data_IF_789420755564
#
_entry.id   IF_789420755564
#
_cell.length_a   1.000
_cell.length_b   1.000
_cell.length_c   1.000
_cell.angle_alpha   90.00
_cell.angle_beta   90.00
_cell.angle_gamma   90.00
#
_symmetry.space_group_name_H-M   'P 1'
#
loop_
_entity.id
_entity.type
_entity.pdbx_description
1 polymer ?
#
# COMPACT_ATOMS: atom_id res chain seq x y z
N UNK A 1 -42.68 -35.35 -30.52
CA UNK A 1 -41.95 -36.13 -29.34
C UNK A 1 -40.81 -36.42 -29.50
N UNK A 2 -39.64 -37.31 -30.58
CA UNK A 2 -38.10 -37.30 -30.27
C UNK A 2 -37.58 -36.12 -30.33
N UNK A 3 -37.56 -35.54 -31.21
CA UNK A 3 -36.83 -34.12 -31.62
C UNK A 3 -37.18 -33.49 -30.86
N UNK A 4 -38.42 -33.09 -30.03
CA UNK A 4 -38.19 -31.99 -29.04
C UNK A 4 -37.81 -32.38 -27.88
N UNK A 5 -37.70 -33.56 -27.38
CA UNK A 5 -37.05 -34.07 -26.04
C UNK A 5 -35.19 -34.35 -26.10
N UNK A 6 -34.89 -34.32 -27.51
CA UNK A 6 -33.09 -34.62 -27.94
C UNK A 6 -33.14 -32.63 -27.69
N UNK A 7 -33.74 -31.76 -27.88
CA UNK A 7 -33.44 -30.65 -28.30
C UNK A 7 -33.47 -29.99 -26.81
N UNK A 8 -34.73 -30.70 -26.35
CA UNK A 8 -34.96 -29.65 -24.56
C UNK A 8 -33.49 -30.58 -23.38
N UNK A 9 -32.99 -31.69 -23.89
CA UNK A 9 -31.98 -32.08 -23.48
C UNK A 9 -30.76 -31.48 -23.55
N UNK A 10 -30.67 -30.43 -25.05
CA UNK A 10 -29.47 -30.50 -25.55
C UNK A 10 -29.39 -29.03 -24.81
N UNK A 11 -29.84 -28.04 -25.09
CA UNK A 11 -30.22 -27.22 -24.30
C UNK A 11 -30.18 -27.09 -22.39
N UNK A 12 -30.12 -28.04 -22.00
CA UNK A 12 -30.63 -28.13 -20.31
C UNK A 12 -28.64 -28.46 -20.30
N UNK A 13 -28.16 -29.18 -21.11
CA UNK A 13 -26.69 -29.20 -20.93
C UNK A 13 -26.28 -27.84 -21.06
N UNK A 14 -26.50 -27.22 -22.06
CA UNK A 14 -25.61 -26.05 -22.70
C UNK A 14 -25.92 -25.11 -21.37
N UNK A 15 -27.35 -24.85 -20.78
CA UNK A 15 -27.29 -23.93 -19.48
C UNK A 15 -26.57 -24.74 -18.22
N UNK A 16 -26.12 -25.89 -18.10
CA UNK A 16 -25.28 -26.71 -17.01
C UNK A 16 -24.02 -26.29 -17.60
N UNK A 17 -23.53 -26.39 -18.80
CA UNK A 17 -22.14 -25.80 -19.10
C UNK A 17 -21.99 -24.35 -18.54
N UNK A 18 -23.08 -23.54 -19.33
CA UNK A 18 -22.79 -22.05 -19.10
C UNK A 18 -22.79 -21.45 -17.36
N UNK A 19 -23.23 -22.60 -16.60
CA UNK A 19 -23.56 -22.33 -15.24
C UNK A 19 -22.01 -22.41 -14.50
N UNK A 20 -21.56 -23.58 -14.86
CA UNK A 20 -20.63 -24.51 -14.37
C UNK A 20 -18.87 -23.11 -15.04
N UNK A 21 -19.49 -22.18 -16.17
CA UNK A 21 -18.22 -21.26 -16.36
C UNK A 21 -18.33 -19.99 -15.19
N UNK A 22 -19.73 -20.07 -15.36
CA UNK A 22 -20.03 -18.77 -14.68
C UNK A 22 -19.38 -18.83 -13.13
N UNK A 23 -19.70 -19.86 -12.47
CA UNK A 23 -19.10 -20.39 -11.17
C UNK A 23 -17.33 -20.37 -11.28
N UNK A 24 -16.75 -20.75 -12.14
CA UNK A 24 -15.50 -20.76 -12.21
C UNK A 24 -14.76 -19.09 -12.38
N UNK A 25 -15.58 -18.42 -13.39
CA UNK A 25 -15.12 -16.60 -13.41
C UNK A 25 -15.46 -16.39 -11.62
N UNK A 26 -16.29 -16.58 -10.97
CA UNK A 26 -16.21 -15.89 -10.28
C UNK A 26 -15.80 -16.33 -8.83
N UNK A 27 -15.16 -17.42 -8.71
CA UNK A 27 -13.81 -18.16 -8.06
C UNK A 27 -13.04 -17.39 -8.07
N UNK A 28 -12.36 -17.19 -9.54
CA UNK A 28 -10.98 -16.57 -10.31
C UNK A 28 -11.58 -14.64 -9.46
N UNK A 29 -12.34 -14.13 -9.61
CA UNK A 29 -12.89 -13.04 -9.08
C UNK A 29 -12.38 -12.82 -7.74
N UNK A 30 -12.92 -13.73 -6.83
CA UNK A 30 -12.99 -14.11 -5.45
C UNK A 30 -11.50 -13.55 -5.07
N UNK A 31 -10.37 -14.60 -6.14
CA UNK A 31 -9.33 -14.82 -5.76
C UNK A 31 -8.58 -13.49 -5.52
N UNK A 32 -8.94 -12.94 -6.91
CA UNK A 32 -8.09 -11.64 -7.34
C UNK A 32 -8.64 -10.53 -6.10
N UNK A 33 -10.05 -10.39 -5.54
CA UNK A 33 -9.79 -9.64 -4.91
C UNK A 33 -9.65 -9.92 -3.49
N UNK A 34 -9.31 -11.57 -3.01
CA UNK A 34 -8.24 -11.45 -1.96
C UNK A 34 -6.92 -11.22 -2.00
N UNK A 35 -5.81 -11.24 -3.18
CA UNK A 35 -5.08 -10.60 -3.54
C UNK A 35 -5.10 -9.02 -3.42
N UNK A 36 -5.64 -8.37 -3.87
CA UNK A 36 -5.58 -7.26 -3.83
C UNK A 36 -5.84 -6.81 -2.28
N UNK A 37 -6.91 -7.27 -1.47
CA UNK A 37 -6.97 -7.20 0.03
C UNK A 37 -5.85 -7.32 0.76
N UNK A 38 -4.74 -8.50 0.53
CA UNK A 38 -3.63 -8.56 1.26
C UNK A 38 -2.88 -7.45 0.69
N UNK A 39 -2.80 -7.21 -0.59
CA UNK A 39 -2.14 -5.96 -1.37
C UNK A 39 -2.10 -4.55 -0.46
N UNK A 40 -3.36 -4.00 -0.07
CA UNK A 40 -3.92 -3.00 0.76
C UNK A 40 -3.74 -2.98 2.19
N UNK A 41 -3.46 -4.11 3.07
CA UNK A 41 -3.32 -4.50 4.06
C UNK A 41 -1.52 -4.23 4.25
N UNK A 42 -1.02 -4.67 3.47
CA UNK A 42 1.15 -4.58 3.40
C UNK A 42 1.16 -3.07 2.94
N UNK A 43 0.29 -2.55 2.19
CA UNK A 43 0.27 -1.15 1.91
C UNK A 43 -0.38 0.01 3.44
N UNK A 44 -1.47 -0.20 3.81
CA UNK A 44 -1.48 0.54 4.87
C UNK A 44 -0.07 0.59 5.75
N UNK A 45 0.32 -0.76 5.96
CA UNK A 45 1.56 -0.59 7.16
C UNK A 45 2.49 0.49 6.27
N UNK A 46 3.27 0.34 5.26
CA UNK A 46 4.08 1.35 4.79
C UNK A 46 3.81 2.83 4.75
N UNK A 47 2.35 2.66 4.65
CA UNK A 47 1.91 4.07 4.93
C UNK A 47 2.24 4.68 6.14
N UNK A 48 1.93 3.67 7.38
CA UNK A 48 1.80 4.25 8.73
C UNK A 48 3.58 4.17 9.07
N UNK A 49 4.59 3.66 8.50
CA UNK A 49 6.05 3.63 9.06
C UNK A 49 6.60 4.79 8.13
N UNK A 50 6.04 5.32 6.66
CA UNK A 50 6.53 6.31 6.14
C UNK A 50 5.89 7.41 7.32
N UNK A 51 4.61 7.81 7.54
CA UNK A 51 4.12 8.96 8.30
C UNK A 51 4.53 8.84 9.71
N UNK A 52 5.37 7.22 10.28
CA UNK A 52 6.48 7.45 11.77
C UNK A 52 7.78 8.02 11.10
N UNK A 53 8.29 8.26 10.14
CA UNK A 53 9.35 8.90 9.94
C UNK A 53 9.45 10.07 9.74
N UNK A 54 8.25 10.80 10.10
CA UNK A 54 8.30 12.39 9.77
C UNK A 54 8.20 12.94 10.81
N UNK A 55 6.84 12.10 11.53
CA UNK A 55 6.36 12.66 13.28
C UNK A 55 8.30 12.34 14.42
N UNK A 56 8.74 11.20 14.11
CA UNK A 56 9.64 10.67 14.81
C UNK A 56 11.23 11.46 14.58
N UNK A 57 11.50 12.39 13.50
CA UNK A 57 12.29 13.17 13.08
C UNK A 57 12.07 14.50 13.85
N UNK A 58 11.02 14.77 13.45
CA UNK A 58 10.71 16.36 14.24
C UNK A 58 10.95 16.54 15.68
N UNK A 59 10.45 15.26 16.26
CA UNK A 59 10.96 14.70 17.64
C UNK A 59 12.23 14.51 17.81
N UNK A 60 12.86 13.99 17.14
CA UNK A 60 14.28 14.26 17.39
C UNK A 60 15.40 15.22 17.16
N UNK A 61 15.00 16.23 16.20
CA UNK A 61 15.32 17.81 16.13
C UNK A 61 15.28 18.39 17.38
N UNK A 62 13.66 18.17 18.00
CA UNK A 62 13.24 18.62 18.77
C UNK A 62 14.47 18.51 19.91
N UNK A 63 14.91 16.83 20.26
CA UNK A 63 15.51 16.38 21.31
C UNK A 63 16.60 16.83 21.43
N UNK A 64 17.16 17.25 19.78
CA UNK A 64 18.87 17.69 19.74
C UNK A 64 18.90 19.48 19.79
N UNK A 65 17.94 20.06 19.62
CA UNK A 65 17.46 21.11 19.93
C UNK A 65 17.74 21.80 21.39
N UNK A 66 17.26 20.82 22.29
CA UNK A 66 17.17 20.68 23.49
C UNK A 66 17.77 19.98 24.74
N UNK A 67 19.31 20.00 24.08
CA UNK A 67 20.34 19.21 24.10
C UNK A 67 20.11 17.98 24.98
N UNK A 68 19.00 17.31 24.31
CA UNK A 68 18.30 15.84 25.19
C UNK A 68 18.70 14.52 23.62
N UNK A 69 19.82 14.66 23.86
CA UNK A 69 19.87 13.69 22.37
C UNK A 69 19.56 11.96 22.58
N UNK A 70 19.76 11.79 21.34
CA UNK A 70 19.12 10.18 21.57
C UNK A 70 19.43 9.37 20.14
N UNK A 71 20.60 8.95 20.34
CA UNK A 71 20.86 7.97 19.04
C UNK A 71 20.08 6.80 18.95
N UNK A 72 19.00 5.88 19.99
CA UNK A 72 18.05 5.41 19.94
C UNK A 72 16.89 5.64 18.58
N UNK A 73 16.73 6.32 18.66
CA UNK A 73 15.93 7.33 17.75
C UNK A 73 16.32 7.46 16.37
N UNK A 74 17.88 8.32 15.74
CA UNK A 74 17.90 8.25 15.10
C UNK A 74 18.50 6.74 14.15
N UNK A 75 18.64 5.76 15.33
CA UNK A 75 18.80 4.32 14.91
C UNK A 75 17.68 3.71 14.47
N UNK A 76 16.53 4.15 15.64
CA UNK A 76 15.11 3.89 14.70
C UNK A 76 14.47 4.13 13.35
N UNK A 77 14.58 5.46 12.74
CA UNK A 77 14.88 6.08 11.64
C UNK A 77 15.57 5.57 10.55
N UNK A 78 16.54 5.38 11.04
CA UNK A 78 17.32 4.30 10.02
C UNK A 78 16.95 3.07 9.76
N UNK A 79 16.13 1.84 10.95
CA UNK A 79 15.81 1.28 10.22
C UNK A 79 14.37 0.98 9.76
N UNK A 80 13.52 2.15 9.84
CA UNK A 80 12.32 2.18 8.99
C UNK A 80 12.83 2.38 7.64
N UNK A 81 13.56 3.36 7.36
CA UNK A 81 14.09 3.82 6.15
C UNK A 81 14.61 2.70 5.69
N UNK A 82 15.60 2.14 5.94
CA UNK A 82 15.90 0.72 5.25
C UNK A 82 14.84 -0.07 4.85
N UNK A 83 14.17 -0.62 5.73
CA UNK A 83 12.97 -1.49 5.66
C UNK A 83 12.07 -0.91 4.12
N UNK A 84 12.07 0.06 4.91
CA UNK A 84 10.77 0.54 3.86
C UNK A 84 11.32 0.78 2.24
N UNK A 85 12.92 0.64 2.26
CA UNK A 85 13.24 0.60 1.04
C UNK A 85 13.95 -0.81 0.33
N UNK A 86 14.46 -1.56 1.10
CA UNK A 86 14.93 -2.54 1.09
C UNK A 86 13.73 -3.88 1.64
N UNK A 87 12.93 -3.59 1.87
CA UNK A 87 12.25 -5.11 2.79
C UNK A 87 12.83 -6.02 3.46
N UNK A 88 14.25 -6.01 4.51
CA UNK A 88 15.06 -6.91 4.60
C UNK A 88 15.01 -6.24 6.23
N UNK A 89 14.30 -5.64 6.84
CA UNK A 89 14.45 -4.77 8.07
C UNK A 89 12.87 -5.80 9.02
N UNK A 90 12.41 -5.52 10.37
CA UNK A 90 11.73 -6.20 10.91
C UNK A 90 10.40 -5.57 11.16
N UNK A 91 9.78 -5.04 10.59
CA UNK A 91 8.81 -4.31 10.40
C UNK A 91 7.59 -4.88 9.48
N UNK A 92 8.37 -6.04 8.47
CA UNK A 92 7.06 -6.75 7.92
C UNK A 92 6.57 -5.62 6.65
N UNK A 93 7.48 -4.94 6.55
CA UNK A 93 6.87 -3.88 5.38
C UNK A 93 6.75 -4.52 4.22
N UNK A 94 6.00 -4.46 2.98
CA UNK A 94 6.16 -4.65 1.79
C UNK A 94 6.70 -3.83 0.78
N UNK A 95 7.03 -4.44 -0.40
CA UNK A 95 7.41 -3.78 -1.59
C UNK A 95 6.20 -3.03 -2.75
N UNK A 96 6.23 -1.76 -2.68
CA UNK A 96 5.15 -0.65 -3.03
C UNK A 96 5.31 -0.89 -4.41
N UNK A 97 5.09 -1.33 -6.01
CA UNK A 97 5.39 -1.39 -6.95
C UNK A 97 4.36 -0.04 -7.83
N UNK A 98 5.40 0.38 -7.08
CA UNK A 98 4.77 2.20 -7.76
C UNK A 98 6.33 3.05 -7.61
N UNK A 99 6.54 3.75 -9.00
CA UNK A 99 7.87 4.39 -8.84
C UNK A 99 7.42 5.90 -8.33
N UNK A 100 6.48 6.01 -8.44
CA UNK A 100 6.51 7.54 -7.85
C UNK A 100 7.01 7.42 -6.26
N UNK A 101 6.21 6.48 -5.29
CA UNK A 101 6.72 6.05 -3.78
C UNK A 101 7.76 6.02 -4.16
N UNK A 102 8.56 5.37 -4.76
CA UNK A 102 10.28 4.60 -4.61
C UNK A 102 11.19 6.16 -4.87
N UNK A 103 10.72 6.70 -6.16
CA UNK A 103 11.85 8.07 -6.43
C UNK A 103 11.70 8.96 -5.36
N UNK A 104 10.41 9.46 -4.30
CA UNK A 104 10.19 9.98 -3.15
C UNK A 104 10.92 9.66 -1.94
N UNK A 105 10.77 8.18 -1.91
CA UNK A 105 11.32 7.56 -0.62
C UNK A 105 13.03 7.66 -0.89
N UNK A 106 13.63 7.30 -2.21
CA UNK A 106 14.51 7.89 -2.34
C UNK A 106 15.72 9.28 -1.69
N UNK A 107 14.46 10.06 -2.59
CA UNK A 107 15.12 11.29 -2.08
C UNK A 107 15.01 11.93 -0.28
N UNK A 108 14.41 10.99 0.37
CA UNK A 108 13.38 11.32 1.56
C UNK A 108 14.61 10.43 2.58
N UNK A 109 15.32 9.27 2.15
CA UNK A 109 16.15 8.51 2.33
C UNK A 109 17.72 9.29 2.32
N UNK A 110 17.79 9.69 1.14
CA UNK A 110 19.30 10.56 0.98
C UNK A 110 19.11 12.15 1.89
N UNK A 111 18.18 12.46 1.99
CA UNK A 111 18.28 14.18 2.61
C UNK A 111 18.13 13.43 4.07
N UNK A 112 17.81 12.79 4.75
CA UNK A 112 18.04 11.98 6.12
C UNK A 112 19.56 11.99 6.67
N UNK A 113 20.20 11.16 5.33
CA UNK A 113 21.07 11.88 5.54
C UNK A 113 22.31 12.86 5.94
N UNK A 114 21.27 14.20 5.07
CA UNK A 114 22.25 15.11 5.15
C UNK A 114 21.75 15.97 6.42
N UNK A 115 20.60 15.45 6.72
CA UNK A 115 20.00 15.66 8.19
C UNK A 115 20.47 15.02 9.54
N UNK A 116 21.22 14.10 9.45
CA UNK A 116 21.90 13.41 10.55
C UNK A 116 23.39 14.32 10.40
N UNK A 117 23.97 14.77 9.31
CA UNK A 117 25.16 15.81 9.28
C UNK A 117 24.80 17.28 10.42
N UNK A 118 23.30 17.54 9.70
CA UNK A 118 23.02 18.91 10.56
C UNK A 118 23.12 18.47 12.22
N UNK A 119 22.39 17.23 12.44
CA UNK A 119 22.42 16.52 13.91
C UNK A 119 23.56 16.69 14.65
N UNK A 120 24.34 16.19 13.81
CA UNK A 120 26.36 16.23 14.55
C UNK A 120 26.45 17.55 14.51
N UNK A 121 26.23 18.57 14.12
CA UNK A 121 26.38 19.92 13.81
C UNK A 121 26.06 20.65 14.92
N UNK A 122 24.90 20.39 15.42
CA UNK A 122 24.08 21.02 16.54
C UNK A 122 24.90 20.62 17.42
N UNK A 123 25.40 18.75 17.87
CA UNK A 123 25.81 18.83 19.07
C UNK A 123 27.66 18.81 19.40
N UNK A 124 28.34 19.79 17.95
CA UNK A 124 29.16 20.38 18.17
C UNK A 124 29.32 21.53 18.49
N UNK A 125 28.56 22.28 17.57
CA UNK A 125 28.13 24.11 17.65
C UNK A 125 26.93 24.98 18.40
N UNK A 126 25.83 23.94 18.50
CA UNK A 126 24.78 24.46 19.00
C UNK A 126 23.67 24.73 18.21
N UNK A 127 22.45 24.50 18.26
CA UNK A 127 21.30 25.13 17.01
C UNK A 127 21.38 25.87 16.72
N UNK A 128 21.43 27.07 17.49
CA UNK A 128 21.65 28.46 17.55
C UNK A 128 22.24 29.05 15.87
N UNK A 129 23.48 27.83 15.84
CA UNK A 129 24.57 27.97 14.62
C UNK A 129 24.25 26.72 13.06
N UNK A 130 23.05 26.47 13.49
CA UNK A 130 23.02 25.57 12.34
C UNK A 130 21.79 25.78 11.49
N UNK A 131 21.21 24.68 10.27
CA UNK A 131 20.31 25.17 9.50
C UNK A 131 18.95 24.04 9.90
N UNK A 132 19.24 23.27 11.00
CA UNK A 132 18.10 22.09 11.61
C UNK A 132 17.18 22.32 11.75
N UNK A 133 16.62 23.59 11.74
CA UNK A 133 14.98 23.99 11.93
C UNK A 133 14.36 23.69 10.76
N UNK A 134 15.35 24.24 9.49
CA UNK A 134 14.49 24.64 8.12
C UNK A 134 14.86 23.41 7.71
N UNK A 135 16.21 22.45 7.40
CA UNK A 135 16.04 21.42 7.09
C UNK A 135 15.06 20.20 7.69
N UNK A 136 14.69 20.23 9.01
CA UNK A 136 13.81 19.82 9.53
C UNK A 136 11.94 19.70 9.07
N UNK A 137 11.77 21.16 8.46
CA UNK A 137 10.65 21.25 7.99
C UNK A 137 10.47 20.78 6.23
N UNK A 138 12.08 21.20 5.51
CA UNK A 138 11.58 20.41 4.26
C UNK A 138 11.87 19.04 3.91
N UNK A 139 12.54 18.48 5.02
CA UNK A 139 12.53 17.04 5.11
C UNK A 139 10.85 16.34 5.90
N UNK A 140 10.26 17.19 6.49
CA UNK A 140 9.13 17.17 6.80
C UNK A 140 7.91 17.06 5.87
N UNK A 141 8.11 17.80 4.54
CA UNK A 141 7.23 17.94 3.36
C UNK A 141 7.79 17.00 2.30
N UNK A 142 8.96 16.44 2.22
CA UNK A 142 9.45 14.94 1.80
C UNK A 142 8.78 14.08 2.37
N UNK A 143 8.46 13.87 3.26
CA UNK A 143 8.43 12.95 4.43
C UNK A 143 6.97 12.64 3.73
N UNK A 144 5.62 13.90 3.91
CA UNK A 144 4.69 13.95 3.74
C UNK A 144 4.05 13.67 2.05
N UNK A 145 4.69 13.96 1.06
CA UNK A 145 4.93 13.66 0.03
C UNK A 145 5.16 11.68 -0.32
N UNK A 146 5.93 11.73 0.25
CA UNK A 146 5.82 10.21 0.17
C UNK A 146 4.86 9.22 0.75
N UNK A 147 4.67 9.68 1.80
CA UNK A 147 3.07 9.52 2.29
C UNK A 147 2.01 9.38 1.29
N UNK A 148 1.86 10.67 0.72
CA UNK A 148 0.78 10.53 -0.07
C UNK A 148 1.03 9.81 -1.45
N UNK A 149 2.15 9.42 -1.80
CA UNK A 149 2.60 8.28 -2.77
C UNK A 149 2.29 7.24 -2.88
N UNK A 150 2.05 7.01 -1.56
CA UNK A 150 2.24 5.36 -0.77
C UNK A 150 0.48 5.18 -0.75
N UNK A 151 -0.32 6.66 0.15
CA UNK A 151 -1.77 6.47 0.04
C UNK A 151 -2.42 6.78 -1.49
N UNK A 152 -1.83 7.38 -2.74
CA UNK A 152 -2.21 7.77 -3.62
C UNK A 152 -2.09 5.73 -4.62
N UNK A 153 -1.14 5.06 -4.47
CA UNK A 153 -0.83 3.89 -4.54
C UNK A 153 -2.01 2.75 -3.73
N UNK A 154 -2.10 3.14 -2.53
CA UNK A 154 -3.57 2.38 -1.66
C UNK A 154 -4.69 2.57 -2.36
N UNK A 155 -5.01 3.70 -2.81
CA UNK A 155 -6.32 3.92 -3.36
C UNK A 155 -6.53 3.41 -4.58
N UNK A 156 -5.34 3.31 -5.43
CA UNK A 156 -5.65 2.74 -6.49
C UNK A 156 -5.51 1.01 -6.70
N UNK A 157 -5.43 0.52 -5.64
CA UNK A 157 -5.48 -1.20 -5.19
C UNK A 157 -7.28 -0.78 -4.80
N UNK A 158 -7.33 -0.10 -4.11
CA UNK A 158 -9.21 0.04 -3.65
C UNK A 158 -10.06 0.31 -4.64
N UNK A 159 -9.58 0.92 -5.80
CA UNK A 159 -10.51 1.06 -6.80
C UNK A 159 -10.72 -0.57 -7.58
N UNK A 160 -9.71 -0.73 -7.79
CA UNK A 160 -9.43 -2.36 -8.24
C UNK A 160 -9.96 -3.33 -7.34
N UNK A 161 -10.22 -3.53 -6.27
CA UNK A 161 -11.27 -4.32 -5.85
C UNK A 161 -12.64 -3.68 -5.84
N UNK A 162 -13.03 -2.35 -5.85
CA UNK A 162 -14.15 -1.72 -6.16
C UNK A 162 -15.05 -2.47 -7.54
N UNK A 163 -13.87 -2.46 -8.62
CA UNK A 163 -14.09 -2.94 -9.48
C UNK A 163 -14.19 -4.80 -10.12
N UNK A 164 -13.72 -5.20 -9.31
CA UNK A 164 -14.03 -6.71 -8.53
C UNK A 164 -15.20 -7.28 -8.30
N UNK A 165 -15.76 -6.63 -6.99
CA UNK A 165 -16.35 -6.77 -6.93
C UNK A 165 -17.89 -6.24 -7.33
N UNK A 166 -18.32 -5.32 -8.22
CA UNK A 166 -18.81 -4.84 -9.33
C UNK A 166 -18.70 -6.04 -10.24
N UNK A 167 -18.17 -6.54 -10.45
CA UNK A 167 -18.15 -7.65 -11.20
C UNK A 167 -18.91 -9.18 -10.95
N UNK A 168 -18.07 -9.32 -9.77
CA UNK A 168 -18.94 -10.35 -9.20
C UNK A 168 -20.20 -10.41 -8.61
N UNK A 169 -20.76 -9.10 -8.32
CA UNK A 169 -22.45 -8.70 -8.09
C UNK A 169 -22.64 -9.30 -9.42
N UNK A 170 -22.44 -8.61 -10.51
CA UNK A 170 -22.48 -8.75 -12.02
C UNK A 170 -23.08 -10.31 -12.23
N UNK A 171 -21.76 -11.23 -12.22
CA UNK A 171 -21.55 -12.45 -12.45
C UNK A 171 -22.67 -13.39 -11.71
N UNK A 172 -23.07 -12.91 -10.50
CA UNK A 172 -24.02 -13.46 -9.19
C UNK A 172 -25.65 -13.22 -9.59
N UNK A 173 -25.92 -12.15 -10.33
CA UNK A 173 -27.34 -11.68 -10.71
C UNK A 173 -26.98 -12.64 -12.42
N UNK A 174 -26.51 -12.88 -13.46
CA UNK A 174 -26.78 -14.08 -14.08
C UNK A 174 -26.79 -15.37 -13.74
N UNK A 175 -26.00 -15.73 -12.68
CA UNK A 175 -26.10 -16.96 -12.02
C UNK A 175 -27.87 -17.12 -11.54
N UNK A 176 -28.01 -15.99 -10.89
CA UNK A 176 -29.62 -15.90 -10.17
C UNK A 176 -30.24 -16.28 -10.99
N UNK A 177 -30.15 -15.53 -12.45
CA UNK A 177 -31.25 -15.26 -13.70
C UNK A 177 -31.29 -16.30 -14.09
N UNK A 178 -30.11 -17.55 -14.44
CA UNK A 178 -29.92 -18.59 -15.00
C UNK A 178 -30.85 -20.06 -14.17
N UNK A 179 -30.70 -19.68 -13.30
CA UNK A 179 -31.32 -20.46 -11.90
C UNK A 179 -32.85 -20.25 -12.31
N UNK A 180 -33.35 -19.03 -12.26
CA UNK A 180 -34.95 -19.01 -12.12
C UNK A 180 -35.34 -19.46 -13.55
N UNK A 181 -34.59 -19.16 -14.95
CA UNK A 181 -34.85 -20.10 -15.68
C UNK A 181 -35.08 -21.20 -16.14
N UNK A 182 -34.26 -22.20 -14.93
CA UNK A 182 -33.96 -23.41 -15.30
C UNK A 182 -35.72 -24.37 -15.30
N UNK A 183 -35.96 -24.72 -16.35
CA UNK A 183 -37.88 -25.74 -16.04
C UNK A 183 -37.48 -26.50 -15.42
#
# INVERSE_FOLDING_TARGET
MEKEEQSYRKSKNIVGIIQSCLILILIVLIIFIMVNISRLQGTARVINYAGMVRGATQREVKLEITENQNDELIKYLDDILNDLKYQNGQYNLVDLKDKEYHDKLQILSDYWEELKKEIKAVREAGYQNTDIVNMSEIYFKMADETVSAAESYSERIAVKIRTLELLSVLDMLCLVILLLYRP
#
